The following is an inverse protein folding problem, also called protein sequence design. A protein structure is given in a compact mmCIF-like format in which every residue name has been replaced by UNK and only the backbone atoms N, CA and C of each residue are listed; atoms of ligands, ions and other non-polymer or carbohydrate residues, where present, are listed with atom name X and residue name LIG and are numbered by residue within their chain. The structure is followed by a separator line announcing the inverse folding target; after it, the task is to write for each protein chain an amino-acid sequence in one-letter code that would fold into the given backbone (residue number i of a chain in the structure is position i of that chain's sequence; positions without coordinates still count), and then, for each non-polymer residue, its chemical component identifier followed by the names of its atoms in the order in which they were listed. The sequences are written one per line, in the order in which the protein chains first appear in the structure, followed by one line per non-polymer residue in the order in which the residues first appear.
data_IF_884406644593
#
_entry.id   IF_884406644593
#
_cell.length_a   1.000
_cell.length_b   1.000
_cell.length_c   1.000
_cell.angle_alpha   90.00
_cell.angle_beta   90.00
_cell.angle_gamma   90.00
#
_symmetry.space_group_name_H-M   'P 1'
#
loop_
_entity.id
_entity.type
_entity.pdbx_description
1 polymer ?
#
# COMPACT_ATOMS: atom_id res chain seq x y z
N UNK A 1 -43.28 0.75 -0.55
CA UNK A 1 -42.72 -0.74 -1.44
C UNK A 1 -42.14 -2.13 -0.59
N UNK A 2 -42.60 -3.05 -0.87
CA UNK A 2 -42.14 -4.31 0.16
C UNK A 2 -41.08 -4.72 -0.36
N UNK A 3 -40.07 -5.19 -0.10
CA UNK A 3 -39.15 -6.54 -0.32
C UNK A 3 -39.26 -7.57 -0.80
N UNK A 4 -40.71 -8.22 -0.80
CA UNK A 4 -41.72 -9.21 -1.10
C UNK A 4 -42.51 -8.67 -2.47
N UNK A 5 -43.12 -7.98 -3.11
CA UNK A 5 -43.48 -7.22 -3.42
C UNK A 5 -42.28 -7.15 -4.81
N UNK A 6 -41.01 -6.84 -4.86
CA UNK A 6 -39.99 -6.35 -5.45
C UNK A 6 -39.35 -7.75 -5.82
N UNK A 7 -39.01 -8.71 -4.76
CA UNK A 7 -39.32 -10.15 -5.36
C UNK A 7 -40.08 -10.89 -6.08
N UNK A 8 -41.46 -10.32 -6.09
CA UNK A 8 -43.12 -10.98 -6.73
C UNK A 8 -42.38 -10.89 -8.54
N UNK A 9 -41.72 -9.33 -7.97
CA UNK A 9 -41.97 -8.76 -10.04
C UNK A 9 -40.56 -9.54 -10.38
N UNK A 10 -39.24 -9.76 -9.85
CA UNK A 10 -37.97 -10.07 -10.28
C UNK A 10 -38.70 -12.24 -10.29
N UNK A 11 -39.44 -12.38 -10.19
CA UNK A 11 -40.18 -14.05 -10.23
C UNK A 11 -39.13 -14.52 -8.97
N UNK A 12 -38.10 -14.10 -8.21
CA UNK A 12 -37.90 -14.60 -7.04
C UNK A 12 -38.44 -15.57 -5.78
N UNK A 13 -39.82 -14.82 -5.81
CA UNK A 13 -40.22 -14.94 -4.57
C UNK A 13 -40.27 -15.91 -3.87
N UNK A 14 -40.42 -17.19 -4.49
CA UNK A 14 -41.12 -18.90 -4.75
C UNK A 14 -39.70 -19.37 -3.70
N UNK A 15 -38.50 -19.24 -4.58
CA UNK A 15 -37.22 -19.41 -5.09
C UNK A 15 -36.51 -19.39 -3.05
N UNK A 16 -36.69 -18.35 -2.40
CA UNK A 16 -36.64 -17.79 -1.38
C UNK A 16 -37.37 -17.78 -0.21
N UNK A 17 -38.27 -18.77 -0.58
CA UNK A 17 -39.15 -19.50 0.98
C UNK A 17 -40.60 -18.75 1.12
N UNK A 18 -41.21 -17.55 -0.10
CA UNK A 18 -42.06 -16.91 0.07
C UNK A 18 -42.05 -16.11 1.03
N UNK A 19 -43.67 -15.25 1.06
CA UNK A 19 -43.73 -14.09 2.01
C UNK A 19 -43.34 -14.61 3.36
N UNK A 20 -44.00 -16.09 3.97
CA UNK A 20 -43.55 -16.36 5.20
C UNK A 20 -42.28 -16.63 5.80
N UNK A 21 -41.40 -16.78 4.96
CA UNK A 21 -39.87 -16.92 5.50
C UNK A 21 -39.49 -15.61 5.85
N UNK A 22 -40.23 -14.54 4.47
CA UNK A 22 -39.27 -13.03 4.72
C UNK A 22 -40.52 -12.39 6.39
N UNK A 23 -41.39 -12.89 6.74
CA UNK A 23 -41.78 -12.41 7.95
C UNK A 23 -41.13 -13.25 9.06
N UNK A 24 -41.26 -14.38 9.01
CA UNK A 24 -40.07 -15.07 9.96
C UNK A 24 -38.30 -14.85 10.19
N UNK A 25 -37.62 -13.48 9.63
CA UNK A 25 -36.41 -12.94 9.23
C UNK A 25 -36.96 -11.87 9.69
N UNK A 26 -37.98 -11.04 9.96
CA UNK A 26 -37.97 -9.71 11.40
C UNK A 26 -38.49 -10.13 12.53
N UNK A 27 -39.50 -11.55 12.41
CA UNK A 27 -39.36 -12.30 14.16
C UNK A 27 -38.58 -12.92 14.90
N UNK A 28 -37.52 -12.82 14.10
CA UNK A 28 -36.06 -13.76 14.24
C UNK A 28 -34.83 -12.67 15.08
N UNK A 29 -35.12 -11.52 14.53
CA UNK A 29 -34.26 -10.43 14.72
C UNK A 29 -34.51 -9.62 16.30
N UNK A 30 -33.53 -9.82 17.45
CA UNK A 30 -34.09 -9.25 18.83
C UNK A 30 -34.23 -7.93 18.99
N UNK A 31 -33.06 -7.10 18.14
CA UNK A 31 -32.83 -5.57 18.20
C UNK A 31 -32.08 -5.02 16.93
N UNK A 32 -32.89 -4.07 16.33
CA UNK A 32 -32.12 -3.94 15.04
C UNK A 32 -31.13 -2.73 15.11
N UNK A 33 -30.89 -2.35 16.14
CA UNK A 33 -29.62 -1.44 16.42
C UNK A 33 -28.38 -2.44 16.43
N UNK A 34 -28.74 -3.80 16.64
CA UNK A 34 -27.04 -4.46 16.14
C UNK A 34 -26.94 -5.03 14.96
N UNK A 35 -27.81 -4.49 13.75
CA UNK A 35 -27.41 -5.04 12.41
C UNK A 35 -26.02 -4.81 12.45
N UNK A 36 -25.77 -3.76 12.69
CA UNK A 36 -23.91 -3.43 12.30
C UNK A 36 -23.04 -4.83 13.17
N UNK A 37 -23.55 -5.02 14.30
CA UNK A 37 -22.82 -6.03 14.88
C UNK A 37 -23.17 -7.37 13.80
N UNK A 38 -24.04 -7.81 13.33
CA UNK A 38 -24.29 -9.07 12.76
C UNK A 38 -23.90 -9.19 11.60
N UNK A 39 -23.79 -8.08 10.72
CA UNK A 39 -22.92 -7.81 9.34
C UNK A 39 -21.34 -8.12 9.66
N UNK A 40 -21.07 -7.55 10.56
CA UNK A 40 -20.07 -8.12 10.80
C UNK A 40 -19.43 -9.67 11.33
N UNK A 41 -20.00 -10.53 12.30
CA UNK A 41 -20.04 -11.23 12.03
C UNK A 41 -20.26 -12.35 10.68
N UNK A 42 -21.01 -11.97 10.02
CA UNK A 42 -21.47 -12.40 8.37
C UNK A 42 -19.71 -12.30 7.86
N UNK A 43 -19.69 -10.93 7.71
CA UNK A 43 -18.63 -10.72 6.92
C UNK A 43 -17.21 -11.32 7.56
N UNK A 44 -17.00 -11.35 8.65
CA UNK A 44 -16.14 -11.80 9.26
C UNK A 44 -15.76 -13.78 8.66
N UNK A 45 -16.85 -13.99 8.28
CA UNK A 45 -17.25 -16.01 8.55
C UNK A 45 -17.33 -15.91 7.19
N UNK A 46 -17.23 -14.88 6.17
CA UNK A 46 -17.39 -14.92 4.65
C UNK A 46 -16.09 -14.54 4.75
N UNK A 47 -15.36 -14.11 5.11
CA UNK A 47 -13.63 -13.66 4.57
C UNK A 47 -13.10 -15.32 5.03
N UNK A 48 -13.43 -15.83 6.10
CA UNK A 48 -12.62 -17.39 6.65
C UNK A 48 -13.19 -17.96 5.53
N UNK A 49 -14.59 -18.08 4.67
CA UNK A 49 -14.87 -19.45 3.59
C UNK A 49 -13.55 -19.03 2.43
N UNK A 50 -13.50 -17.29 2.14
CA UNK A 50 -13.00 -16.92 1.44
C UNK A 50 -11.19 -17.50 0.96
N UNK A 51 -10.64 -17.25 2.32
CA UNK A 51 -9.57 -18.14 2.70
C UNK A 51 -9.23 -19.39 2.72
N UNK A 52 -10.20 -20.17 3.19
CA UNK A 52 -10.18 -21.77 2.33
C UNK A 52 -10.21 -21.87 1.35
N UNK A 53 -10.93 -21.52 0.73
CA UNK A 53 -11.04 -22.05 -1.15
C UNK A 53 -9.86 -21.42 -1.78
N UNK A 54 -9.17 -20.36 -1.33
CA UNK A 54 -8.20 -20.03 -1.91
C UNK A 54 -7.09 -20.69 -1.39
N UNK A 55 -6.96 -21.26 -0.26
CA UNK A 55 -5.60 -22.41 0.14
C UNK A 55 -6.25 -23.68 -0.59
N UNK A 56 -7.19 -23.87 -0.85
CA UNK A 56 -7.84 -25.37 -1.54
C UNK A 56 -6.95 -25.32 -2.30
N UNK A 57 -7.78 -23.66 -3.43
CA UNK A 57 -7.09 -23.89 -5.14
C UNK A 57 -5.42 -23.83 -5.23
N UNK A 58 -4.55 -23.24 -4.26
CA UNK A 58 -3.54 -23.20 -4.29
C UNK A 58 -2.71 -24.04 -3.82
N UNK A 59 -3.46 -25.27 -3.20
CA UNK A 59 -3.21 -26.53 -2.71
C UNK A 59 -3.23 -27.49 -4.07
N UNK A 60 -4.57 -27.30 -4.88
CA UNK A 60 -4.95 -27.78 -5.69
C UNK A 60 -3.45 -27.49 -6.97
N UNK A 61 -2.96 -25.98 -7.06
CA UNK A 61 -1.61 -25.39 -8.01
C UNK A 61 -0.99 -26.59 -7.84
N UNK A 62 -0.52 -26.82 -6.42
CA UNK A 62 0.73 -28.00 -6.51
C UNK A 62 1.01 -28.86 -6.48
N UNK A 63 -0.35 -29.77 -6.56
CA UNK A 63 -0.13 -31.01 -7.21
C UNK A 63 -0.22 -31.69 -8.80
N UNK A 64 -0.82 -30.12 -9.34
CA UNK A 64 -0.79 -30.08 -10.99
C UNK A 64 0.89 -29.99 -11.37
N UNK A 65 1.41 -30.86 -12.48
CA UNK A 65 2.63 -30.44 -12.76
C UNK A 65 3.04 -29.22 -13.56
N UNK A 66 3.52 -27.92 -12.95
CA UNK A 66 3.90 -26.65 -13.44
C UNK A 66 4.04 -26.77 -14.82
N UNK A 67 3.58 -25.82 -15.88
CA UNK A 67 4.80 -25.68 -17.19
C UNK A 67 5.27 -24.75 -16.75
N UNK A 68 5.55 -23.80 -15.80
CA UNK A 68 5.93 -22.52 -15.12
C UNK A 68 6.15 -22.61 -13.94
N UNK A 69 6.95 -22.61 -12.83
CA UNK A 69 6.61 -22.50 -11.26
C UNK A 69 6.58 -20.56 -11.53
N UNK A 70 7.38 -20.26 -11.58
CA UNK A 70 7.55 -18.59 -11.61
C UNK A 70 5.65 -18.11 -11.66
N UNK A 71 4.73 -18.14 -13.12
CA UNK A 71 3.48 -17.89 -12.74
C UNK A 71 2.69 -18.78 -11.69
N UNK A 72 2.72 -19.83 -11.30
CA UNK A 72 2.25 -20.60 -10.38
C UNK A 72 2.07 -19.48 -9.11
N UNK A 73 3.69 -19.45 -8.88
CA UNK A 73 3.39 -18.99 -7.57
C UNK A 73 2.93 -17.15 -7.85
N UNK A 74 3.18 -16.78 -9.10
CA UNK A 74 2.45 -15.58 -8.79
C UNK A 74 0.43 -15.41 -9.09
N UNK A 75 0.21 -16.63 -9.73
CA UNK A 75 -0.98 -16.71 -9.16
C UNK A 75 -1.98 -17.09 -7.70
N UNK A 76 -0.75 -17.73 -6.92
CA UNK A 76 -0.99 -18.05 -5.77
C UNK A 76 -0.77 -16.50 -4.54
N UNK A 77 -0.06 -15.73 -4.90
CA UNK A 77 0.04 -14.44 -4.84
C UNK A 77 -1.50 -13.57 -4.59
N UNK A 78 -1.52 -13.90 -5.77
CA UNK A 78 -2.57 -13.53 -6.23
C UNK A 78 -4.15 -13.41 -5.75
N UNK A 79 -4.68 -14.72 -5.58
CA UNK A 79 -5.66 -15.46 -5.01
C UNK A 79 -5.68 -14.85 -3.55
N UNK A 80 -4.47 -14.87 -2.62
CA UNK A 80 -4.23 -14.72 -1.28
C UNK A 80 -4.24 -12.68 -1.61
N UNK A 81 -3.76 -12.29 -2.28
CA UNK A 81 -4.07 -10.52 -2.39
C UNK A 81 -5.60 -10.41 -2.31
N UNK A 82 -6.20 -10.68 -3.09
CA UNK A 82 -7.57 -11.07 -3.33
C UNK A 82 -8.27 -11.25 -2.22
N UNK A 83 -8.07 -11.90 -1.23
CA UNK A 83 -8.74 -11.82 -0.26
C UNK A 83 -8.60 -10.90 0.73
N UNK A 84 -7.59 -10.33 1.09
CA UNK A 84 -7.12 -8.93 1.36
C UNK A 84 -7.66 -7.16 0.86
N UNK A 85 -7.51 -7.22 -0.23
CA UNK A 85 -8.73 -6.27 -0.68
C UNK A 85 -9.72 -5.81 -0.14
N UNK A 86 -10.72 -6.54 0.26
CA UNK A 86 -11.99 -6.04 0.93
C UNK A 86 -11.50 -5.15 1.86
N UNK A 87 -10.62 -5.15 2.31
CA UNK A 87 -10.38 -4.27 3.89
C UNK A 87 -10.14 -2.80 3.42
N UNK A 88 -9.85 -2.99 2.01
CA UNK A 88 -9.65 -1.51 1.35
C UNK A 88 -10.62 -0.96 0.59
N UNK A 89 -12.01 -0.28 1.31
CA UNK A 89 -12.53 0.18 1.27
C UNK A 89 -12.36 1.61 1.72
N UNK A 90 -12.13 2.89 0.94
CA UNK A 90 -11.47 3.62 1.38
C UNK A 90 -13.23 4.39 2.34
N UNK A 91 -12.99 4.83 3.43
CA UNK A 91 -13.93 5.81 4.06
C UNK A 91 -14.00 6.82 3.12
N UNK A 92 -15.54 7.15 2.86
CA UNK A 92 -15.93 8.26 2.40
C UNK A 92 -15.91 9.23 3.57
N UNK A 93 -15.25 9.97 3.91
CA UNK A 93 -14.81 11.42 4.62
C UNK A 93 -15.45 12.59 4.33
N UNK A 94 -15.82 13.45 5.18
CA UNK A 94 -17.02 14.71 5.10
C UNK A 94 -15.60 15.74 4.50
N UNK A 95 -15.91 16.83 3.71
CA UNK A 95 -15.33 17.73 3.72
C UNK A 95 -14.86 18.33 5.25
N UNK A 96 -16.11 18.45 6.07
CA UNK A 96 -15.34 19.00 7.20
C UNK A 96 -15.09 18.34 7.85
N UNK A 97 -14.67 17.29 8.24
CA UNK A 97 -13.89 16.19 9.18
C UNK A 97 -12.19 16.71 8.46
N UNK A 98 -11.91 16.72 6.71
CA UNK A 98 -11.12 16.68 6.29
C UNK A 98 -10.31 18.00 6.64
N UNK A 99 -11.44 18.72 6.76
CA UNK A 99 -10.87 20.32 7.12
C UNK A 99 -10.10 20.59 8.39
N UNK A 100 -11.29 19.76 9.29
CA UNK A 100 -10.47 19.90 10.63
C UNK A 100 -9.13 18.97 11.07
N UNK A 101 -8.94 18.08 10.42
CA UNK A 101 -7.62 17.47 10.22
C UNK A 101 -6.03 18.41 9.71
N UNK A 102 -6.60 18.65 8.64
CA UNK A 102 -6.21 19.90 7.84
C UNK A 102 -4.98 21.04 8.65
N UNK A 103 -6.44 21.78 9.47
CA UNK A 103 -6.33 22.46 10.07
C UNK A 103 -5.19 22.35 11.54
N UNK A 104 -5.70 21.33 12.37
CA UNK A 104 -4.30 20.46 13.15
C UNK A 104 -2.93 20.43 12.68
N UNK A 105 -2.46 20.15 11.61
CA UNK A 105 -1.51 19.58 10.91
C UNK A 105 -0.79 21.04 10.60
N UNK A 106 -1.87 22.00 10.19
CA UNK A 106 -0.90 23.20 9.52
C UNK A 106 -0.67 24.36 11.22
N UNK A 107 -1.23 23.77 11.93
CA UNK A 107 -1.26 24.26 13.37
C UNK A 107 0.37 23.82 13.88
N UNK A 108 0.03 22.72 13.71
CA UNK A 108 1.42 21.88 14.43
C UNK A 108 2.91 22.07 13.44
N UNK A 109 2.30 22.35 12.31
CA UNK A 109 3.97 22.95 11.48
C UNK A 109 4.67 23.97 12.24
N UNK A 110 3.43 25.37 12.22
CA UNK A 110 3.51 26.29 12.38
C UNK A 110 4.26 26.69 13.97
N UNK A 111 3.74 25.64 14.89
CA UNK A 111 4.17 25.53 15.99
C UNK A 111 5.78 25.08 16.26
N UNK A 112 5.78 24.49 15.67
CA UNK A 112 7.38 23.77 14.53
C UNK A 112 8.44 24.63 14.71
N UNK A 113 8.18 25.58 14.30
CA UNK A 113 9.38 26.23 13.85
C UNK A 113 9.72 26.34 12.63
N UNK A 114 9.74 24.77 12.24
CA UNK A 114 10.58 23.84 10.97
C UNK A 114 10.22 24.27 10.11
N UNK A 115 11.10 24.62 9.40
CA UNK A 115 11.05 25.24 7.54
C UNK A 115 10.80 23.77 7.17
N UNK A 116 11.14 22.77 7.40
CA UNK A 116 11.10 21.37 6.64
C UNK A 116 9.81 20.52 7.47
N UNK A 117 8.84 20.56 6.42
CA UNK A 117 7.73 19.36 6.09
C UNK A 117 7.97 18.04 6.17
N UNK A 118 8.72 18.05 5.28
CA UNK A 118 8.88 16.50 4.20
C UNK A 118 10.27 16.11 4.80
N UNK A 119 10.62 14.74 3.78
CA UNK A 119 11.85 14.67 4.54
C UNK A 119 12.79 15.35 3.91
N UNK A 120 14.39 15.75 4.63
CA UNK A 120 15.48 16.40 4.65
C UNK A 120 16.05 15.77 3.47
N UNK A 121 16.85 16.24 2.37
CA UNK A 121 17.66 15.89 1.54
C UNK A 121 19.09 15.56 1.68
N UNK A 122 19.36 16.36 2.70
CA UNK A 122 20.86 16.95 2.50
C UNK A 122 21.63 17.96 2.11
N UNK A 123 20.15 18.57 0.63
CA UNK A 123 20.67 19.55 -0.11
C UNK A 123 20.02 20.88 1.00
N UNK A 124 20.71 21.29 1.61
CA UNK A 124 19.62 22.54 2.26
C UNK A 124 18.97 23.34 1.49
N UNK A 125 19.71 23.98 0.17
CA UNK A 125 19.36 24.78 -0.74
C UNK A 125 18.25 24.32 -1.94
N UNK A 126 18.12 22.94 -1.84
CA UNK A 126 17.37 21.95 -2.58
C UNK A 126 15.76 22.17 -1.21
N UNK A 127 16.35 21.70 -0.18
CA UNK A 127 15.46 21.60 1.17
C UNK A 127 14.56 22.90 1.08
N UNK A 128 15.27 23.83 1.48
CA UNK A 128 14.75 25.06 1.44
C UNK A 128 14.01 25.66 0.48
N UNK A 129 13.94 24.90 -0.54
CA UNK A 129 13.25 25.28 -2.20
C UNK A 129 11.49 24.42 -1.77
N UNK A 130 11.75 23.14 -1.52
CA UNK A 130 10.96 21.80 -1.21
C UNK A 130 10.26 21.97 -0.42
N UNK A 131 11.01 22.30 0.89
CA UNK A 131 10.16 21.99 2.10
C UNK A 131 10.76 20.28 2.71
N UNK A 132 11.74 19.98 1.71
CA UNK A 132 11.85 18.40 1.78
C UNK A 132 10.96 17.38 1.06
N UNK A 133 11.46 16.61 1.07
CA UNK A 133 10.55 15.13 0.09
C UNK A 133 8.85 15.42 0.90
N UNK A 134 8.02 15.49 0.25
CA UNK A 134 6.89 15.48 1.33
C UNK A 134 6.06 14.01 0.68
N UNK A 135 5.30 13.15 1.83
CA UNK A 135 4.53 12.07 2.26
C UNK A 135 3.46 12.03 1.14
N UNK A 136 3.05 10.75 0.09
CA UNK A 136 2.57 11.05 -0.99
C UNK A 136 2.41 11.32 -2.38
N UNK A 137 4.18 12.33 -2.24
CA UNK A 137 4.29 12.61 -3.52
C UNK A 137 5.16 11.72 -4.62
N UNK A 138 4.95 11.92 -5.54
CA UNK A 138 5.59 11.13 -6.56
C UNK A 138 6.88 12.05 -7.38
N UNK A 139 8.45 12.06 -6.94
CA UNK A 139 9.06 12.71 -7.11
C UNK A 139 9.56 12.54 -8.16
N UNK A 140 9.89 13.19 -9.65
CA UNK A 140 9.98 11.67 -10.96
C UNK A 140 11.62 13.17 -10.90
N UNK A 141 13.05 12.63 -10.60
CA UNK A 141 14.27 12.84 -11.28
C UNK A 141 14.59 13.01 -13.03
N UNK A 142 14.35 13.55 -13.75
CA UNK A 142 14.87 13.60 -14.88
C UNK A 142 16.41 14.39 -15.66
N UNK A 143 17.16 13.75 -16.34
CA UNK A 143 18.34 14.29 -16.44
C UNK A 143 18.69 13.08 -17.91
N UNK A 144 19.95 13.97 -18.59
CA UNK A 144 20.52 13.28 -19.71
C UNK A 144 21.24 12.36 -19.08
N UNK A 145 21.73 11.07 -20.25
CA UNK A 145 22.77 10.44 -19.87
C UNK A 145 24.05 11.01 -19.52
N UNK A 146 24.78 10.67 -17.70
CA UNK A 146 25.95 10.96 -17.58
C UNK A 146 26.33 12.40 -16.84
N UNK A 147 24.80 12.93 -16.32
CA UNK A 147 24.97 14.13 -15.66
C UNK A 147 24.59 13.65 -14.87
N UNK A 148 25.09 12.44 -14.01
CA UNK A 148 24.98 11.80 -12.54
C UNK A 148 23.37 11.82 -11.88
N UNK A 149 22.49 11.74 -12.63
CA UNK A 149 20.98 11.71 -11.92
C UNK A 149 21.01 10.09 -10.73
N UNK A 150 21.49 9.45 -11.04
CA UNK A 150 22.18 8.18 -10.11
C UNK A 150 22.92 8.75 -9.07
N UNK A 151 23.78 9.04 -9.12
CA UNK A 151 25.23 9.90 -8.05
C UNK A 151 24.13 10.79 -7.22
N UNK A 152 23.31 11.69 -7.95
CA UNK A 152 22.24 12.75 -6.91
C UNK A 152 21.14 11.69 -6.15
N UNK A 153 20.55 10.76 -6.94
CA UNK A 153 19.43 9.82 -5.96
C UNK A 153 20.02 9.00 -5.25
N UNK A 154 21.47 8.56 -5.02
CA UNK A 154 21.63 8.11 -4.03
C UNK A 154 22.51 8.62 -3.01
N UNK A 155 22.93 9.77 -3.61
CA UNK A 155 22.84 11.12 -2.24
C UNK A 155 21.71 11.04 -1.31
N UNK A 156 20.61 11.64 -2.20
CA UNK A 156 19.60 11.63 -1.29
C UNK A 156 19.24 10.36 -0.29
N UNK A 157 19.21 9.25 -0.97
CA UNK A 157 19.39 8.11 -0.20
C UNK A 157 20.11 7.65 0.96
N UNK A 158 21.15 8.10 0.92
CA UNK A 158 22.22 7.88 1.61
C UNK A 158 21.93 9.09 2.94
N UNK A 159 21.92 10.11 2.56
CA UNK A 159 21.76 11.32 3.61
C UNK A 159 20.48 10.93 4.78
N UNK A 160 19.39 10.11 3.84
CA UNK A 160 17.90 9.53 4.69
C UNK A 160 18.18 8.60 5.46
N UNK A 161 19.08 7.91 4.62
CA UNK A 161 19.52 6.48 6.32
C UNK A 161 20.70 6.61 6.71
N UNK A 162 21.28 7.68 6.32
CA UNK A 162 22.58 7.34 7.84
C UNK A 162 22.44 8.56 8.61
N UNK A 163 21.60 10.00 8.11
CA UNK A 163 21.79 10.97 8.82
C UNK A 163 20.20 11.19 9.54
N UNK A 164 18.96 10.89 8.84
CA UNK A 164 17.97 10.74 9.31
C UNK A 164 17.18 9.40 9.73
N UNK A 165 17.84 8.22 9.83
CA UNK A 165 18.09 7.20 9.95
C UNK A 165 16.77 6.11 10.25
N UNK A 166 15.86 6.84 8.82
CA UNK A 166 14.95 5.99 7.76
C UNK A 166 15.37 4.87 7.19
N UNK A 167 14.39 4.07 7.18
CA UNK A 167 14.71 2.77 6.03
C UNK A 167 14.48 3.24 4.56
N UNK A 168 15.49 3.25 3.53
CA UNK A 168 15.15 3.24 1.97
C UNK A 168 15.64 2.20 1.41
N UNK A 169 14.36 1.83 0.25
CA UNK A 169 14.20 0.94 -0.56
C UNK A 169 15.18 1.34 -1.74
N UNK A 170 15.72 0.30 -2.98
CA UNK A 170 16.41 0.97 -4.20
C UNK A 170 16.07 0.33 -4.68
N UNK A 171 15.39 0.53 -6.14
CA UNK A 171 15.23 -0.44 -7.20
C UNK A 171 16.23 -0.11 -8.21
N UNK A 172 17.06 -0.71 -8.66
CA UNK A 172 18.28 -0.51 -9.96
C UNK A 172 17.54 -1.45 -10.95
N UNK A 173 17.75 -0.62 -12.41
CA UNK A 173 17.22 -1.92 -13.40
C UNK A 173 18.16 -1.39 -14.16
N UNK A 174 19.42 -0.86 -14.48
CA UNK A 174 20.89 -0.22 -14.59
C UNK A 174 21.91 -0.80 -14.55
N UNK A 175 22.36 -0.53 -13.30
CA UNK A 175 23.32 -1.02 -12.54
C UNK A 175 23.09 -1.71 -11.69
N UNK A 176 24.17 -3.34 -11.31
CA UNK A 176 23.42 -4.03 -10.77
C UNK A 176 24.45 -3.83 -9.03
N UNK A 177 23.77 -4.44 -8.33
CA UNK A 177 23.52 -4.00 -6.56
C UNK A 177 25.03 -4.06 -6.39
N UNK A 178 26.07 -4.96 -6.81
CA UNK A 178 27.20 -4.11 -6.17
C UNK A 178 27.75 -3.15 -6.71
N UNK A 179 27.47 -2.68 -8.33
CA UNK A 179 28.18 -1.51 -8.48
C UNK A 179 27.34 -0.64 -7.76
N UNK A 180 26.12 -0.27 -7.19
CA UNK A 180 25.61 0.56 -6.37
C UNK A 180 26.11 0.28 -5.08
N UNK A 181 26.45 -0.68 -4.50
CA UNK A 181 26.75 -1.04 -2.79
C UNK A 181 28.81 -0.32 -2.91
N UNK A 182 29.02 -0.25 -4.01
CA UNK A 182 30.51 0.41 -4.54
C UNK A 182 30.58 1.73 -4.41
N UNK A 183 29.33 2.06 -4.70
CA UNK A 183 29.47 3.60 -5.02
C UNK A 183 29.15 4.60 -3.75
N UNK A 184 28.19 3.75 -2.67
CA UNK A 184 27.79 4.48 -1.86
C UNK A 184 28.84 3.94 -0.73
N UNK A 185 29.37 3.23 -0.78
CA UNK A 185 30.48 2.58 0.12
C UNK A 185 32.15 3.78 -0.42
N UNK A 186 32.04 4.39 -1.51
CA UNK A 186 32.86 5.08 -1.77
C UNK A 186 32.87 6.39 -1.44
N UNK A 187 31.02 7.01 -1.77
CA UNK A 187 30.53 8.35 -1.14
C UNK A 187 31.22 8.27 0.30
N UNK A 188 30.53 7.04 1.38
CA UNK A 188 30.83 7.61 2.21
C UNK A 188 32.37 7.06 2.86
N UNK A 189 33.11 6.77 2.26
CA UNK A 189 34.68 6.45 3.03
C UNK A 189 35.59 7.71 1.84
N UNK A 190 35.01 8.21 1.41
CA UNK A 190 35.57 9.70 0.84
C UNK A 190 36.58 9.07 -0.13
N UNK A 191 36.87 7.93 -0.71
CA UNK A 191 37.53 7.58 -1.59
C UNK A 191 37.41 7.20 -3.16
N UNK A 192 38.41 7.83 -3.79
CA UNK A 192 37.91 7.83 -5.50
C UNK A 192 37.39 6.46 -5.84
N UNK A 193 36.20 6.27 -6.98
CA UNK A 193 35.92 5.00 -7.46
C UNK A 193 36.83 4.31 -8.36
N UNK A 194 37.76 4.98 -9.00
CA UNK A 194 39.15 4.97 -9.66
C UNK A 194 39.80 3.79 -9.68
N UNK A 195 40.24 4.36 -8.06
CA UNK A 195 41.39 3.45 -6.91
C UNK A 195 40.57 2.35 -6.40
N UNK A 196 39.27 2.19 -6.01
CA UNK A 196 38.35 1.00 -5.63
C UNK A 196 38.39 -0.08 -6.70
N UNK A 197 38.74 0.75 -7.71
CA UNK A 197 38.15 -0.17 -8.71
C UNK A 197 39.46 -1.32 -9.37
N UNK A 198 40.74 -0.41 -9.15
CA UNK A 198 42.02 -0.96 -9.60
C UNK A 198 42.71 -1.11 -8.85
N UNK A 199 42.04 -1.10 -7.34
CA UNK A 199 42.85 -2.19 -6.43
C UNK A 199 43.88 -1.62 -6.00
N UNK A 200 44.03 -0.31 -6.02
CA UNK A 200 44.93 0.73 -5.70
C UNK A 200 44.20 1.73 -4.80
N UNK A 201 44.32 1.33 -3.07
CA UNK A 201 43.82 1.98 -2.09
C UNK A 201 44.53 3.70 -2.43
#
# INVERSE_FOLDING_TARGET
VTVAEELKKMGFLEKVGGKVFIHSLVSNVPIAANAKYYATIVNNNALLRRLINAATRIATMGYEVPSDIESTIDKAEQLIFDVSKQRHKSKLSSLKELLAETFEQIEKLYDSKSYLTGLPTGYIEFDKKTAGLQPSDLIVVAARPAIGKTSFTLGIAQHVALVEKKAVAIFSLEMSKQQLTQRLMCSEARIDASRLRSGTL
#
